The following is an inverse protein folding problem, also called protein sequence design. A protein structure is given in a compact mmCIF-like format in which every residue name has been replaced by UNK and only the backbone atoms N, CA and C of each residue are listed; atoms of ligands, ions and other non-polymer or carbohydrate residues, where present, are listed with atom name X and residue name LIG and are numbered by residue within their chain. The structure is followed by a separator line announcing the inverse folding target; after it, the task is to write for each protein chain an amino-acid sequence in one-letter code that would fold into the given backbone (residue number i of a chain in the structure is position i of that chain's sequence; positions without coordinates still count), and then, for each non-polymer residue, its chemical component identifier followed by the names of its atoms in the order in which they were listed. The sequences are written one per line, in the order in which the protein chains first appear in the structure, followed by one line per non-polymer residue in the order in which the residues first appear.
data_IF_867052418782
#
_entry.id   IF_867052418782
#
_cell.length_a   1.000
_cell.length_b   1.000
_cell.length_c   1.000
_cell.angle_alpha   90.00
_cell.angle_beta   90.00
_cell.angle_gamma   90.00
#
_symmetry.space_group_name_H-M   'P 1'
#
loop_
_entity.id
_entity.type
_entity.pdbx_description
1 polymer ?
#
# COMPACT_ATOMS: atom_id res chain seq x y z
N UNK A 1 5.97 -13.51 -1.97
CA UNK A 1 5.91 -11.81 -1.64
C UNK A 1 4.76 -11.63 -0.32
N UNK A 2 4.02 -12.32 -0.49
CA UNK A 2 2.37 -11.89 0.93
C UNK A 2 3.29 -11.10 2.16
N UNK A 3 4.32 -11.33 2.65
CA UNK A 3 5.38 -10.94 4.06
C UNK A 3 5.70 -9.51 3.76
N UNK A 4 5.85 -9.34 2.26
CA UNK A 4 6.42 -7.55 1.56
C UNK A 4 5.30 -6.81 2.06
N UNK A 5 3.87 -7.19 1.82
CA UNK A 5 2.80 -6.96 1.87
C UNK A 5 2.64 -6.53 3.14
N UNK A 6 2.83 -7.42 4.25
CA UNK A 6 2.59 -7.22 5.53
C UNK A 6 3.39 -6.37 6.07
N UNK A 7 4.42 -5.95 5.36
CA UNK A 7 4.81 -4.52 5.93
C UNK A 7 4.29 -2.88 6.49
N UNK A 8 3.62 -3.07 5.50
CA UNK A 8 2.31 -1.98 5.59
C UNK A 8 2.93 -1.02 4.44
N UNK A 9 4.21 -1.16 3.76
CA UNK A 9 4.78 0.28 2.97
C UNK A 9 4.27 -0.43 1.03
N UNK A 10 3.77 -1.22 1.01
CA UNK A 10 4.00 -1.93 -0.46
C UNK A 10 2.60 -1.55 -0.96
N UNK A 11 2.68 -0.72 -2.37
CA UNK A 11 1.89 0.08 -2.85
C UNK A 11 2.46 -0.27 -4.41
N UNK A 12 1.40 0.21 -5.79
CA UNK A 12 2.02 -0.15 -7.06
C UNK A 12 2.84 0.46 -7.82
N UNK A 13 3.45 1.28 -7.12
CA UNK A 13 5.10 1.65 -7.56
C UNK A 13 6.44 1.42 -6.89
N UNK A 14 5.87 0.00 -6.08
CA UNK A 14 6.80 -0.68 -4.85
C UNK A 14 7.96 -1.08 -5.78
N UNK A 15 8.94 -1.19 -6.21
CA UNK A 15 10.14 -1.90 -7.22
C UNK A 15 10.22 -3.51 -6.32
N UNK A 16 10.16 -4.67 -7.05
CA UNK A 16 10.28 -6.31 -7.11
C UNK A 16 11.22 -6.65 -7.08
N UNK A 17 11.89 -6.70 -6.06
CA UNK A 17 13.43 -7.60 -5.88
C UNK A 17 13.32 -8.50 -6.92
N UNK A 18 14.38 -8.44 -8.18
CA UNK A 18 14.39 -9.22 -8.83
C UNK A 18 14.84 -10.92 -8.60
N UNK A 19 15.62 -10.62 -7.07
CA UNK A 19 15.86 -12.72 -6.34
C UNK A 19 14.64 -13.08 -6.55
N UNK A 20 12.88 -12.50 -6.30
CA UNK A 20 12.25 -13.50 -6.62
C UNK A 20 11.61 -14.34 -7.53
N UNK A 21 11.81 -13.55 -9.40
CA UNK A 21 12.42 -14.34 -10.74
C UNK A 21 13.23 -15.21 -10.84
N UNK A 22 14.45 -14.72 -10.35
CA UNK A 22 15.76 -15.38 -10.25
C UNK A 22 15.94 -16.08 -9.42
N UNK A 23 15.65 -16.68 -8.52
CA UNK A 23 16.04 -17.46 -7.40
C UNK A 23 14.30 -18.47 -7.20
N UNK A 24 12.89 -18.08 -7.29
CA UNK A 24 11.89 -18.69 -7.18
C UNK A 24 11.49 -18.83 -8.38
N UNK A 25 11.64 -18.76 -9.36
CA UNK A 25 10.61 -18.14 -10.41
C UNK A 25 9.11 -17.42 -10.69
N UNK A 26 9.42 -17.03 -9.42
CA UNK A 26 7.84 -16.30 -9.21
C UNK A 26 7.67 -15.13 -9.98
N UNK A 27 7.28 -15.15 -11.07
CA UNK A 27 6.71 -13.68 -11.36
C UNK A 27 5.90 -12.85 -10.52
N UNK A 28 6.12 -11.41 -10.42
CA UNK A 28 5.79 -10.67 -9.43
C UNK A 28 4.21 -10.14 -9.73
N UNK A 29 3.86 -9.97 -10.76
CA UNK A 29 2.51 -9.87 -11.08
C UNK A 29 1.48 -10.80 -11.06
N UNK A 30 2.31 -11.98 -11.69
CA UNK A 30 1.12 -13.14 -11.41
C UNK A 30 1.15 -13.43 -9.67
N UNK A 31 1.78 -12.87 -9.09
CA UNK A 31 1.75 -13.91 -7.74
C UNK A 31 1.44 -12.72 -6.72
N UNK A 32 1.06 -11.15 -7.49
CA UNK A 32 0.43 -10.02 -6.55
C UNK A 32 -1.18 -10.27 -6.73
N UNK A 33 -1.47 -10.68 -8.16
CA UNK A 33 -2.91 -11.11 -8.92
C UNK A 33 -3.25 -12.52 -7.74
N UNK A 34 -2.46 -13.32 -7.66
CA UNK A 34 -2.85 -14.63 -7.20
C UNK A 34 -3.01 -13.88 -5.20
N UNK A 35 -2.31 -13.06 -4.96
CA UNK A 35 -2.68 -12.84 -3.28
C UNK A 35 -3.63 -12.51 -3.46
N UNK A 36 -4.28 -11.00 -4.22
CA UNK A 36 -5.36 -10.48 -4.04
C UNK A 36 -6.75 -11.74 -4.46
N UNK A 37 -6.40 -12.38 -5.36
CA UNK A 37 -7.28 -13.57 -5.61
C UNK A 37 -7.85 -14.20 -4.79
N UNK A 38 -7.01 -14.85 -3.82
CA UNK A 38 -7.07 -16.11 -2.56
C UNK A 38 -7.33 -14.86 -1.60
N UNK A 39 -7.83 -13.95 -1.59
CA UNK A 39 -7.85 -12.90 -0.35
C UNK A 39 -7.02 -12.65 0.84
N UNK A 40 -6.01 -12.44 0.57
CA UNK A 40 -4.66 -12.97 1.11
C UNK A 40 -4.29 -11.13 1.56
N UNK A 41 -4.52 -10.32 0.14
CA UNK A 41 -4.62 -9.19 0.35
C UNK A 41 -5.54 -8.64 -0.43
N UNK A 42 -5.84 -7.20 -0.36
CA UNK A 42 -6.11 -6.10 -1.57
C UNK A 42 -5.54 -5.10 -1.71
N UNK A 43 -5.97 -4.22 -3.14
CA UNK A 43 -5.58 -3.50 -3.15
C UNK A 43 -6.41 -2.19 -2.50
N UNK A 44 -5.71 -1.68 -1.99
CA UNK A 44 -6.43 0.05 -1.27
C UNK A 44 -7.37 0.43 -2.09
N UNK A 45 -8.21 1.37 -1.39
CA UNK A 45 -8.79 2.80 -2.45
C UNK A 45 -7.93 3.75 -1.88
N UNK A 46 -7.77 5.07 -2.95
CA UNK A 46 -7.37 6.41 -2.97
C UNK A 46 -7.45 6.67 -1.15
N UNK A 47 -8.57 6.62 -0.41
CA UNK A 47 -8.98 7.18 0.80
C UNK A 47 -8.02 6.26 2.08
N UNK A 48 -8.08 4.50 1.83
CA UNK A 48 -7.09 4.49 2.81
C UNK A 48 -5.66 4.10 2.29
N UNK A 49 -5.03 4.71 0.93
CA UNK A 49 -3.98 5.11 0.18
C UNK A 49 -3.69 6.47 1.14
N UNK A 50 -4.42 7.44 1.73
CA UNK A 50 -4.14 8.89 2.00
C UNK A 50 -2.36 8.84 3.31
N UNK A 51 -2.95 7.49 4.87
CA UNK A 51 -1.28 7.60 4.96
C UNK A 51 -0.27 7.59 4.62
N UNK A 52 -0.01 7.12 3.67
CA UNK A 52 1.47 6.72 3.19
C UNK A 52 2.04 7.62 2.08
N UNK A 53 1.20 8.57 1.54
CA UNK A 53 0.90 9.70 0.88
C UNK A 53 2.23 11.18 1.42
N UNK A 54 3.11 11.79 1.18
CA UNK A 54 3.95 12.52 1.54
C UNK A 54 2.52 13.85 1.49
N UNK A 55 3.60 14.62 2.41
CA UNK A 55 2.66 15.98 2.83
C UNK A 55 2.75 16.97 1.43
N UNK A 56 3.49 16.92 0.63
CA UNK A 56 3.46 17.52 -0.64
C UNK A 56 2.29 17.28 -1.64
N UNK A 57 2.03 16.15 -1.76
CA UNK A 57 0.82 15.32 -2.01
C UNK A 57 -0.34 15.75 -1.75
N UNK A 58 -0.38 15.64 -0.24
CA UNK A 58 -1.87 15.87 0.63
C UNK A 58 -1.93 17.40 0.11
N UNK A 59 -0.86 18.39 0.27
CA UNK A 59 -1.02 19.45 0.60
C UNK A 59 -1.55 20.23 -1.16
N UNK A 60 -1.26 19.27 -2.32
CA UNK A 60 -1.86 19.63 -3.44
C UNK A 60 -3.11 19.44 -3.97
N UNK A 61 -3.57 18.09 -3.26
CA UNK A 61 -4.75 17.73 -2.62
C UNK A 61 -5.66 19.37 -2.02
N UNK A 62 -5.50 19.63 -1.23
CA UNK A 62 -6.57 20.50 -0.25
C UNK A 62 -6.15 21.87 -1.26
N UNK A 63 -5.23 22.28 -2.27
CA UNK A 63 -4.93 23.11 -3.16
C UNK A 63 -5.91 23.48 -4.08
N UNK A 64 -6.23 21.89 -4.86
CA UNK A 64 -6.97 22.06 -5.96
C UNK A 64 -8.32 21.55 -5.39
N UNK A 65 -8.43 21.74 -4.02
CA UNK A 65 -10.02 21.55 -3.29
C UNK A 65 -10.26 23.07 -2.81
N UNK A 66 -9.31 24.13 -2.81
CA UNK A 66 -9.77 25.48 -2.65
C UNK A 66 -9.74 25.19 -0.75
N UNK A 67 -8.83 24.36 -0.28
CA UNK A 67 -9.23 24.10 1.60
C UNK A 67 -7.40 24.69 1.53
N UNK A 68 -7.80 25.05 2.91
CA UNK A 68 -5.93 25.13 3.91
C UNK A 68 -5.15 24.32 4.14
N UNK A 69 -4.06 24.57 3.48
CA UNK A 69 -2.87 23.32 3.62
C UNK A 69 -2.21 23.61 4.91
N UNK A 70 -2.43 24.49 5.63
CA UNK A 70 -1.59 24.92 6.91
C UNK A 70 -1.55 23.76 7.60
N UNK A 71 -0.53 23.58 8.69
CA UNK A 71 -0.73 22.37 9.59
C UNK A 71 0.06 21.88 9.54
N UNK A 72 0.72 20.52 10.51
CA UNK A 72 1.71 19.64 10.18
C UNK A 72 0.82 18.63 9.48
N UNK A 73 1.50 17.44 9.30
CA UNK A 73 0.97 16.39 8.42
C UNK A 73 -0.39 16.39 9.11
N UNK A 74 -0.66 15.22 10.19
CA UNK A 74 -1.61 14.66 10.64
C UNK A 74 -2.97 16.09 10.49
N UNK A 75 -2.60 17.08 10.64
CA UNK A 75 -4.00 18.14 10.70
C UNK A 75 -3.93 18.29 9.30
N UNK A 76 -3.14 17.92 8.04
CA UNK A 76 -3.39 18.26 6.76
C UNK A 76 -3.91 17.57 6.30
N UNK A 77 -3.46 15.48 6.51
CA UNK A 77 -3.83 14.74 6.25
C UNK A 77 -5.88 14.50 6.81
N UNK A 78 -6.21 14.48 8.28
CA UNK A 78 -7.23 14.53 8.56
C UNK A 78 -8.36 15.69 7.42
N UNK A 79 -7.65 16.94 7.48
CA UNK A 79 -8.63 17.99 6.65
C UNK A 79 -9.21 17.01 5.20
N UNK A 80 -7.75 16.27 4.87
CA UNK A 80 -8.08 15.63 3.02
C UNK A 80 -8.89 14.57 3.72
N UNK A 81 -9.34 13.87 4.40
CA UNK A 81 -10.22 12.88 4.99
C UNK A 81 -11.48 13.46 4.93
N UNK A 82 -11.69 14.57 5.85
CA UNK A 82 -13.22 15.25 6.07
C UNK A 82 -13.81 16.03 5.01
N UNK A 83 -13.32 16.81 4.24
CA UNK A 83 -13.74 17.52 3.07
C UNK A 83 -13.61 16.87 1.46
N UNK A 84 -12.68 15.90 1.35
CA UNK A 84 -12.57 15.80 -0.12
C UNK A 84 -12.80 14.07 -0.27
N UNK A 85 -14.24 14.17 -1.37
CA UNK A 85 -14.63 13.00 -1.46
C UNK A 85 -13.70 11.89 -2.12
N UNK A 86 -14.52 10.56 -1.99
CA UNK A 86 -13.57 9.50 -2.92
C UNK A 86 -13.79 9.53 -4.23
N UNK A 87 -14.54 9.99 -4.82
CA UNK A 87 -14.75 10.44 -6.39
C UNK A 87 -13.28 11.17 -6.29
N UNK A 88 -13.35 12.25 -6.03
CA UNK A 88 -11.98 13.25 -6.19
C UNK A 88 -10.82 12.53 -5.62
N UNK A 89 -10.78 12.29 -4.31
CA UNK A 89 -9.13 11.29 -4.52
C UNK A 89 -9.02 10.50 -5.07
N UNK A 90 -9.78 9.61 -5.67
CA UNK A 90 -9.59 8.59 -7.11
C UNK A 90 -9.00 9.64 -8.47
N UNK A 91 -9.30 10.90 -8.53
CA UNK A 91 -8.84 11.43 -9.96
C UNK A 91 -7.92 12.06 -9.17
N UNK A 92 -7.37 12.49 -8.23
CA UNK A 92 -6.42 13.09 -7.39
C UNK A 92 -4.64 12.61 -7.82
N UNK A 93 -5.13 10.88 -7.70
CA UNK A 93 -3.73 10.35 -7.60
C UNK A 93 -3.83 8.57 -8.25
N UNK A 94 -2.76 7.99 -8.49
CA UNK A 94 -2.92 6.92 -8.95
C UNK A 94 -2.16 5.55 -8.20
N UNK A 95 -1.53 6.48 -7.21
CA UNK A 95 -0.83 5.13 -6.26
C UNK A 95 -2.04 4.36 -5.29
N UNK A 96 -2.14 3.32 -5.03
CA UNK A 96 -2.90 2.54 -4.65
C UNK A 96 -2.39 1.32 -3.75
N UNK A 97 -1.97 1.92 -2.20
CA UNK A 97 -1.50 0.54 -1.30
C UNK A 97 -2.03 -0.88 -1.44
N UNK A 98 -1.47 -1.80 -1.20
CA UNK A 98 -1.85 -3.18 -0.80
C UNK A 98 -1.94 -3.42 0.66
N UNK A 99 -2.94 -3.81 0.91
CA UNK A 99 -3.23 -3.77 2.63
C UNK A 99 -3.47 -5.45 2.44
N UNK A 100 -2.86 -5.73 3.71
CA UNK A 100 -3.01 -7.52 4.52
C UNK A 100 -4.11 -7.67 4.95
N UNK A 101 -4.67 -8.93 4.44
CA UNK A 101 -5.98 -9.18 5.19
C UNK A 101 -5.52 -10.18 6.66
N UNK A 102 -6.82 -10.56 7.46
CA UNK A 102 -6.36 -11.29 8.61
C UNK A 102 -6.16 -12.50 8.28
N UNK A 103 -6.50 -12.99 7.60
CA UNK A 103 -6.16 -14.57 6.46
C UNK A 103 -4.62 -13.94 5.89
N UNK A 104 -4.42 -13.23 5.00
CA UNK A 104 -2.86 -13.11 4.70
C UNK A 104 -1.74 -13.03 6.03
N UNK A 105 -2.30 -12.42 7.06
CA UNK A 105 -1.35 -12.83 8.39
C UNK A 105 -1.42 -14.07 9.16
N UNK A 106 -2.16 -14.63 8.97
CA UNK A 106 -2.29 -16.16 9.25
C UNK A 106 -1.46 -17.02 8.57
N UNK A 107 -1.70 -16.75 7.13
CA UNK A 107 -0.51 -17.63 6.17
C UNK A 107 1.15 -16.84 6.39
N UNK A 108 1.18 -15.81 6.80
CA UNK A 108 2.20 -15.51 7.09
C UNK A 108 2.84 -16.13 8.45
N UNK A 109 2.20 -16.02 9.55
CA UNK A 109 2.65 -16.62 10.43
C UNK A 109 3.01 -18.03 10.64
N UNK A 110 1.78 -18.77 9.95
CA UNK A 110 2.30 -20.41 9.72
C UNK A 110 3.04 -20.55 8.78
N UNK A 111 3.82 -19.93 7.63
CA UNK A 111 4.72 -20.44 7.47
C UNK A 111 6.14 -19.00 7.67
N UNK A 112 5.91 -18.77 8.22
CA UNK A 112 7.22 -17.59 9.18
C UNK A 112 8.86 -18.25 8.99
N UNK A 113 8.66 -19.48 9.43
CA UNK A 113 10.45 -20.12 9.26
C UNK A 113 10.98 -20.02 7.90
N UNK A 114 9.68 -19.99 7.11
CA UNK A 114 10.07 -20.21 5.35
C UNK A 114 11.01 -18.53 5.33
N UNK A 115 9.83 -17.43 5.90
CA UNK A 115 9.94 -16.06 5.80
C UNK A 115 11.48 -16.03 6.31
N UNK A 116 11.93 -16.01 7.36
CA UNK A 116 13.00 -15.83 8.37
C UNK A 116 14.03 -16.23 7.59
N UNK A 117 14.09 -17.71 6.56
CA UNK A 117 15.06 -18.03 5.75
C UNK A 117 15.55 -17.73 4.58
N UNK A 118 14.64 -17.04 3.82
CA UNK A 118 14.75 -16.61 2.29
C UNK A 118 14.10 -14.72 2.39
N UNK A 119 13.28 -14.83 3.29
CA UNK A 119 12.83 -13.06 3.30
C UNK A 119 13.81 -12.09 3.65
N UNK A 120 13.30 -11.00 4.04
CA UNK A 120 14.75 -9.61 4.30
C UNK A 120 15.04 -9.93 5.55
N UNK A 121 16.56 -9.89 5.62
CA UNK A 121 17.18 -10.03 7.43
C UNK A 121 16.70 -8.76 7.98
N UNK A 122 15.54 -8.98 8.59
CA UNK A 122 15.24 -7.78 9.85
C UNK A 122 16.13 -7.61 11.18
#
# INVERSE_FOLDING_TARGET
MLWRIGLGTFNSQSMIPNYFEYKYGVDDDESLELLVRKGYAYKASARETLDTLSIPVLKRILTENQLDKKGKKQDVLDRVRDNVSDEILEQSFTIRNYVITDEGRAIIKAYDAIIQKHGPKM
#
